data_IF_047792647828
#
_entry.id   IF_047792647828
#
_cell.length_a   1.000
_cell.length_b   1.000
_cell.length_c   1.000
_cell.angle_alpha   90.00
_cell.angle_beta   90.00
_cell.angle_gamma   90.00
#
_symmetry.space_group_name_H-M   'P 1'
#
loop_
_entity.id
_entity.type
_entity.pdbx_description
1 polymer ?
#
# COMPACT_ATOMS: atom_id res chain seq x y z
N UNK A 1 -15.22 3.95 22.00
CA UNK A 1 -15.97 4.79 22.19
C UNK A 1 -15.76 6.08 21.71
N UNK A 2 -16.60 7.10 21.18
CA UNK A 2 -16.23 8.27 20.37
C UNK A 2 -17.14 8.93 20.87
N UNK A 3 -16.89 9.91 22.14
CA UNK A 3 -17.48 11.17 22.84
C UNK A 3 -18.04 12.43 21.77
N UNK A 4 -19.22 12.54 21.23
CA UNK A 4 -19.21 13.60 20.67
C UNK A 4 -19.11 14.96 21.66
N UNK A 5 -19.32 16.02 21.03
CA UNK A 5 -19.08 17.17 21.32
C UNK A 5 -20.72 18.16 22.42
N UNK A 6 -21.70 17.03 22.08
CA UNK A 6 -22.97 17.13 22.57
C UNK A 6 -23.36 16.38 23.21
N UNK A 7 -22.34 15.10 23.90
CA UNK A 7 -21.84 15.13 25.53
C UNK A 7 -22.61 13.16 25.11
N UNK A 8 -22.92 13.22 23.93
CA UNK A 8 -23.34 11.56 23.20
C UNK A 8 -21.97 10.63 22.95
N UNK A 9 -22.24 9.64 23.45
CA UNK A 9 -21.15 8.36 22.78
C UNK A 9 -21.89 7.42 22.41
N UNK A 10 -20.95 7.49 21.28
CA UNK A 10 -21.06 6.51 20.28
C UNK A 10 -20.26 5.18 20.15
N UNK A 11 -20.37 3.97 19.59
CA UNK A 11 -19.65 2.60 19.47
C UNK A 11 -19.33 3.05 17.58
N UNK A 12 -17.89 3.03 17.32
CA UNK A 12 -17.86 2.84 16.00
C UNK A 12 -16.54 1.99 15.85
N UNK A 13 -16.29 1.53 15.08
CA UNK A 13 -15.16 0.98 14.48
C UNK A 13 -14.37 1.32 13.73
N UNK A 14 -14.62 2.49 12.36
CA UNK A 14 -14.05 3.30 11.89
C UNK A 14 -13.60 4.84 12.83
N UNK A 15 -12.53 5.34 12.44
CA UNK A 15 -12.09 6.64 12.85
C UNK A 15 -12.98 7.22 12.63
N UNK A 16 -12.93 8.55 13.27
CA UNK A 16 -13.60 10.09 12.68
C UNK A 16 -13.13 10.71 11.54
N UNK A 17 -13.79 11.39 10.39
CA UNK A 17 -13.39 11.85 9.71
C UNK A 17 -13.72 11.06 7.93
N UNK A 18 -13.16 11.72 6.99
CA UNK A 18 -13.40 11.20 5.72
C UNK A 18 -12.26 9.91 5.25
N UNK A 19 -11.73 9.94 6.04
CA UNK A 19 -10.46 8.97 5.67
C UNK A 19 -8.93 10.09 5.35
N UNK A 20 -8.15 9.35 4.79
CA UNK A 20 -7.01 9.91 4.16
C UNK A 20 -7.06 9.54 2.42
N UNK A 21 -7.37 10.48 1.95
CA UNK A 21 -7.20 10.23 0.56
C UNK A 21 -6.23 11.24 -0.05
N UNK A 22 -5.40 10.57 -1.04
CA UNK A 22 -4.03 11.54 -1.84
C UNK A 22 -4.63 11.48 -3.62
N UNK A 23 -4.24 12.20 -4.34
CA UNK A 23 -4.46 12.41 -5.69
C UNK A 23 -2.95 11.79 -6.38
N UNK A 24 -2.65 10.39 -6.93
CA UNK A 24 -1.50 10.60 -7.59
C UNK A 24 -1.50 11.03 -8.96
N UNK A 25 -0.49 11.80 -9.57
CA UNK A 25 -0.11 12.38 -10.40
C UNK A 25 0.45 12.29 -11.92
N UNK A 26 1.55 11.13 -11.14
CA UNK A 26 2.31 11.06 -12.27
C UNK A 26 2.82 9.64 -11.98
N UNK A 27 3.40 8.57 -12.48
CA UNK A 27 3.36 7.39 -12.62
C UNK A 27 4.52 7.32 -11.14
N UNK A 28 5.78 8.07 -11.31
CA UNK A 28 6.45 8.49 -9.76
C UNK A 28 5.64 7.75 -8.53
N UNK A 29 5.03 8.98 -8.38
CA UNK A 29 3.70 9.37 -7.35
C UNK A 29 3.47 7.32 -7.39
N UNK A 30 2.66 6.85 -8.27
CA UNK A 30 2.10 5.54 -8.07
C UNK A 30 3.24 4.75 -7.61
N UNK A 31 4.32 4.30 -8.18
CA UNK A 31 5.73 3.50 -7.46
C UNK A 31 5.96 3.58 -6.16
N UNK A 32 6.16 5.18 -5.95
CA UNK A 32 6.66 5.74 -4.49
C UNK A 32 5.52 5.29 -3.46
N UNK A 33 3.96 5.20 -3.73
CA UNK A 33 2.90 4.28 -3.04
C UNK A 33 3.20 3.67 -2.86
N UNK A 34 2.94 2.52 -3.96
CA UNK A 34 3.45 1.01 -3.85
C UNK A 34 4.48 0.19 -2.71
N UNK A 35 5.17 1.20 -3.41
CA UNK A 35 6.13 0.92 -2.51
C UNK A 35 6.43 1.58 -0.59
N UNK A 36 5.61 2.35 -0.91
CA UNK A 36 4.58 2.79 0.28
C UNK A 36 4.59 1.74 1.47
N UNK A 37 3.30 0.98 0.49
CA UNK A 37 2.01 0.41 1.02
C UNK A 37 2.89 -1.19 1.14
N UNK A 38 3.70 -1.66 0.47
CA UNK A 38 4.42 -2.77 0.78
C UNK A 38 5.23 -3.02 1.65
N UNK A 39 5.95 -2.19 1.90
CA UNK A 39 7.11 -1.46 3.12
C UNK A 39 6.27 -1.24 4.60
N UNK A 40 5.00 -0.80 4.56
CA UNK A 40 4.18 -0.35 6.07
C UNK A 40 4.12 -1.66 7.21
N UNK A 41 3.80 -2.96 6.49
CA UNK A 41 4.17 -4.12 7.75
C UNK A 41 5.47 -3.88 8.21
N UNK A 42 6.53 -4.42 7.52
CA UNK A 42 8.47 -3.97 8.02
C UNK A 42 8.25 -2.54 9.04
N UNK A 43 7.89 -1.52 8.65
CA UNK A 43 8.02 -0.27 9.18
C UNK A 43 7.31 -0.29 10.32
N UNK A 44 6.28 -0.76 10.65
CA UNK A 44 5.09 -0.79 11.99
C UNK A 44 5.84 -2.35 12.80
N UNK A 45 6.89 -2.94 11.82
CA UNK A 45 7.42 -4.25 13.14
C UNK A 45 6.50 -5.27 12.89
N UNK A 46 5.40 -5.18 12.06
CA UNK A 46 4.84 -6.59 11.92
C UNK A 46 5.23 -8.13 10.97
N UNK A 47 6.28 -7.71 10.61
CA UNK A 47 7.04 -8.95 9.66
C UNK A 47 8.33 -8.38 9.28
N UNK A 48 9.00 -9.05 9.17
CA UNK A 48 10.52 -9.22 8.64
C UNK A 48 11.04 -7.89 6.89
N UNK A 49 10.18 -9.18 6.04
CA UNK A 49 9.98 -8.79 5.13
C UNK A 49 8.71 -8.35 4.32
N UNK A 50 8.59 -7.45 3.13
CA UNK A 50 7.18 -7.03 2.88
C UNK A 50 6.09 -8.63 2.60
N UNK A 51 7.13 -9.93 1.59
CA UNK A 51 6.44 -10.97 1.13
C UNK A 51 6.22 -11.72 2.72
N UNK A 52 6.48 -11.82 3.52
CA UNK A 52 6.05 -12.44 5.24
C UNK A 52 4.41 -11.64 5.55
N UNK A 53 4.17 -10.71 5.28
CA UNK A 53 2.69 -10.02 5.34
C UNK A 53 1.69 -10.67 4.42
N UNK A 54 1.05 -11.65 4.78
CA UNK A 54 0.26 -12.29 4.08
C UNK A 54 -1.16 -11.62 3.36
N UNK A 55 -1.33 -10.06 4.05
CA UNK A 55 -2.45 -9.51 4.07
C UNK A 55 -2.09 -7.75 2.52
N UNK A 56 -0.89 -8.23 1.89
CA UNK A 56 -0.85 -7.47 0.94
C UNK A 56 -0.03 -7.81 -0.07
N UNK A 57 -0.42 -7.25 -1.25
CA UNK A 57 0.06 -7.72 -2.52
C UNK A 57 1.01 -8.24 -2.39
N UNK A 58 2.61 -7.74 -1.51
CA UNK A 58 4.00 -7.82 -1.82
C UNK A 58 4.51 -8.96 -2.15
N UNK A 59 4.07 -10.24 -1.60
CA UNK A 59 4.07 -11.63 -1.67
C UNK A 59 3.84 -11.73 -2.96
N UNK A 60 2.89 -11.99 -3.70
CA UNK A 60 2.16 -12.37 -5.18
C UNK A 60 3.13 -11.38 -6.28
N UNK A 61 3.91 -10.24 -5.70
CA UNK A 61 4.47 -9.37 -7.37
C UNK A 61 5.84 -10.12 -7.12
N UNK A 62 6.45 -10.29 -5.76
CA UNK A 62 7.76 -10.79 -5.56
C UNK A 62 7.92 -12.47 -6.29
N UNK A 63 7.02 -12.92 -5.54
CA UNK A 63 7.48 -14.44 -5.78
C UNK A 63 6.43 -15.20 -6.96
N UNK A 64 5.15 -14.02 -7.76
CA UNK A 64 4.57 -14.74 -8.62
C UNK A 64 3.12 -15.30 -7.93
N UNK A 65 3.71 -15.80 -6.86
CA UNK A 65 2.73 -16.47 -6.17
C UNK A 65 1.45 -16.43 -5.61
N UNK A 66 0.14 -16.18 -6.21
CA UNK A 66 -1.27 -15.61 -5.81
C UNK A 66 -1.78 -16.39 -4.07
N UNK A 67 -1.71 -16.03 -3.56
CA UNK A 67 -2.04 -16.30 -1.92
C UNK A 67 -2.42 -14.75 -0.88
N UNK A 68 -3.48 -14.77 -0.24
CA UNK A 68 -4.17 -16.11 -0.54
C UNK A 68 -5.30 -15.72 -1.32
N UNK A 69 -5.02 -14.53 -2.17
CA UNK A 69 -6.26 -14.31 -2.61
C UNK A 69 -5.65 -14.12 -3.89
N UNK A 70 -6.11 -14.28 -5.42
CA UNK A 70 -5.37 -14.19 -6.59
C UNK A 70 -5.81 -12.95 -7.61
N UNK A 71 -4.13 -11.94 -7.50
CA UNK A 71 -4.45 -10.71 -7.85
C UNK A 71 -4.54 -10.44 -9.59
N UNK A 72 -5.51 -9.72 -9.84
CA UNK A 72 -6.24 -9.43 -11.68
C UNK A 72 -4.89 -8.83 -12.00
N UNK A 73 -3.88 -9.53 -12.46
CA UNK A 73 -2.69 -8.40 -12.97
C UNK A 73 -3.01 -7.89 -14.87
N UNK A 74 -4.08 -8.03 -14.66
CA UNK A 74 -4.80 -7.45 -16.23
C UNK A 74 -4.85 -6.62 -16.52
N UNK A 75 -5.27 -5.89 -15.13
CA UNK A 75 -6.28 -4.46 -14.44
C UNK A 75 -5.72 -3.47 -14.38
N UNK A 76 -3.80 -4.33 -13.83
CA UNK A 76 -2.82 -3.22 -13.31
C UNK A 76 -2.69 -1.89 -14.96
N UNK A 77 -2.41 -0.91 -15.30
CA UNK A 77 -2.57 -0.04 -16.20
C UNK A 77 -0.66 -0.43 -16.00
N UNK A 78 -0.04 -0.61 -17.39
CA UNK A 78 1.47 -0.49 -17.84
C UNK A 78 1.83 0.43 -17.09
N UNK A 79 2.55 0.32 -15.99
CA UNK A 79 3.64 1.19 -15.74
C UNK A 79 5.16 1.52 -16.21
N UNK A 80 4.61 2.18 -17.19
CA UNK A 80 5.85 2.42 -17.67
C UNK A 80 7.35 2.96 -17.25
N UNK A 81 8.76 2.60 -17.14
CA UNK A 81 9.62 3.46 -16.40
C UNK A 81 9.74 4.43 -17.30
N UNK A 82 9.26 4.73 -18.37
CA UNK A 82 9.41 5.70 -19.49
C UNK A 82 8.96 7.32 -19.09
N UNK A 83 8.73 7.27 -17.38
CA UNK A 83 8.71 8.98 -16.91
C UNK A 83 9.60 8.82 -16.09
N UNK A 84 10.57 7.58 -15.92
CA UNK A 84 11.22 7.25 -14.53
C UNK A 84 12.61 7.96 -14.95
N UNK A 85 12.94 8.82 -15.19
CA UNK A 85 14.35 9.47 -15.55
C UNK A 85 14.96 9.53 -14.13
N UNK A 86 14.83 8.34 -13.54
CA UNK A 86 15.50 8.07 -12.34
C UNK A 86 16.27 6.60 -11.97
N UNK A 87 17.90 6.60 -12.48
CA UNK A 87 18.38 5.76 -12.50
C UNK A 87 18.36 4.53 -11.56
N UNK A 88 18.37 3.20 -12.44
CA UNK A 88 18.22 2.06 -11.42
C UNK A 88 19.60 2.31 -11.31
N UNK A 89 19.70 2.14 -10.09
CA UNK A 89 21.30 2.16 -9.23
C UNK A 89 21.29 0.51 -8.98
N UNK A 90 22.14 0.20 -9.98
CA UNK A 90 23.04 -1.16 -9.96
C UNK A 90 23.80 -0.56 -8.83
N UNK A 91 23.71 -1.00 -7.77
CA UNK A 91 24.40 -1.83 -6.43
C UNK A 91 25.24 -2.14 -6.83
N UNK A 92 26.67 -1.63 -7.41
CA UNK A 92 27.82 -2.38 -6.60
C UNK A 92 27.91 -1.88 -5.29
#
# INVERSE_FOLDING_TARGET
QDQQPSGKTHYRFWQRGGGYDRNLRSTSDVHEKIRYIHENPVRRGLCQFPSDWKWSSAHAWETGENTPLEIQKESVPTLTNLDAGIEFLRGD
#
